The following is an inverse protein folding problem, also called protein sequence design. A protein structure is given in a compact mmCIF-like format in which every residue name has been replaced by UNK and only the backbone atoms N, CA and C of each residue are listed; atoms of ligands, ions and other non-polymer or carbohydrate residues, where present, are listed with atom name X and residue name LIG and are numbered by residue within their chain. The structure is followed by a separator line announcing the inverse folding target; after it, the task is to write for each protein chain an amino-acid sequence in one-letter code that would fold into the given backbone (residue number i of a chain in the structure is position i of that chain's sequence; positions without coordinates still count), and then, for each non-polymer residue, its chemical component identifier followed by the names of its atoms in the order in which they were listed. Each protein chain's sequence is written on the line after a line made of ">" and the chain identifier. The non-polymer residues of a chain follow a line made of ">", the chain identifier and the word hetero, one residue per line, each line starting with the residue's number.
data_IF_821169970288
#
_entry.id   IF_821169970288
#
_cell.length_a   1.000
_cell.length_b   1.000
_cell.length_c   1.000
_cell.angle_alpha   90.00
_cell.angle_beta   90.00
_cell.angle_gamma   90.00
#
_symmetry.space_group_name_H-M   'P 1'
#
loop_
_entity.id
_entity.type
_entity.pdbx_description
1 polymer ?
#
# COMPACT_ATOMS: atom_id res chain seq x y z
N UNK A 1 -3.94 11.54 14.53
CA UNK A 1 -4.58 10.58 13.81
C UNK A 1 -4.61 10.06 12.17
N UNK A 2 -4.27 8.48 11.87
CA UNK A 2 -3.54 8.15 11.32
C UNK A 2 -5.22 8.79 10.15
N UNK A 3 -4.45 9.38 8.58
CA UNK A 3 -5.40 10.03 7.72
C UNK A 3 -5.32 9.02 6.44
N UNK A 4 -6.24 8.28 6.05
CA UNK A 4 -5.73 7.66 4.72
C UNK A 4 -5.88 8.63 3.81
N UNK A 5 -4.79 8.35 2.90
CA UNK A 5 -4.10 9.43 1.40
C UNK A 5 -4.43 9.25 0.74
N UNK A 6 -4.61 7.64 -0.29
CA UNK A 6 -4.70 6.87 -1.03
C UNK A 6 -5.64 5.65 -1.01
N UNK A 7 -6.06 4.70 -1.77
CA UNK A 7 -6.43 3.63 -1.84
C UNK A 7 -6.27 2.75 -3.20
N UNK A 8 -5.47 1.91 -3.10
CA UNK A 8 -6.30 0.90 -4.86
C UNK A 8 -6.29 -0.78 -4.76
N UNK A 9 -7.10 -1.13 -5.42
CA UNK A 9 -7.23 -2.46 -5.93
C UNK A 9 -5.79 -3.33 -6.59
N UNK A 10 -5.22 -4.22 -6.40
CA UNK A 10 -4.47 -4.94 -7.54
C UNK A 10 -5.97 -5.22 -8.56
N UNK A 11 -5.09 -5.71 -9.77
CA UNK A 11 -5.98 -5.96 -10.24
C UNK A 11 -7.06 -7.31 -10.38
N UNK A 12 -6.69 -7.82 -9.54
CA UNK A 12 -8.07 -9.23 -9.78
C UNK A 12 -8.68 -8.62 -8.40
N UNK A 13 -8.74 -7.60 -7.77
CA UNK A 13 -9.36 -6.99 -6.62
C UNK A 13 -9.23 -7.88 -5.48
N UNK A 14 -8.53 -9.04 -5.52
CA UNK A 14 -7.99 -9.72 -4.17
C UNK A 14 -7.27 -8.88 -3.09
N UNK A 15 -6.59 -8.15 -3.35
CA UNK A 15 -5.66 -7.26 -2.61
C UNK A 15 -6.43 -5.36 -2.65
N UNK A 16 -6.67 -4.90 -1.82
CA UNK A 16 -6.56 -3.81 -1.37
C UNK A 16 -5.46 -3.16 -0.45
N UNK A 17 -4.93 -2.09 -1.38
CA UNK A 17 -3.41 -1.17 -0.64
C UNK A 17 -4.19 0.19 -0.53
N UNK A 18 -3.58 0.35 0.91
CA UNK A 18 -3.98 1.97 1.40
C UNK A 18 -3.10 2.58 1.68
N UNK A 19 -2.63 3.95 1.66
CA UNK A 19 -1.60 4.65 2.26
C UNK A 19 -2.23 5.75 3.02
N UNK A 20 -1.46 6.03 4.19
CA UNK A 20 -1.67 6.98 4.82
C UNK A 20 -0.68 8.27 4.91
N UNK A 21 -1.26 9.48 5.39
CA UNK A 21 -0.05 10.97 5.47
C UNK A 21 0.76 10.39 6.50
N UNK A 22 1.07 9.31 7.13
CA UNK A 22 2.39 9.17 8.00
C UNK A 22 2.87 8.13 7.64
N UNK A 23 3.19 8.04 5.98
CA UNK A 23 3.67 7.31 5.38
C UNK A 23 3.86 5.77 5.20
N UNK A 24 2.70 4.92 6.13
CA UNK A 24 2.05 3.86 6.30
C UNK A 24 1.46 3.24 5.26
N UNK A 25 2.21 2.24 4.43
CA UNK A 25 0.97 1.37 3.28
C UNK A 25 0.61 0.23 4.50
N UNK A 26 -1.04 0.08 4.09
CA UNK A 26 -1.56 -1.29 5.27
C UNK A 26 -2.22 -1.98 3.72
N UNK A 27 -2.15 -3.38 3.24
CA UNK A 27 -2.45 -3.98 2.38
C UNK A 27 -3.71 -5.13 3.12
N UNK A 28 -4.65 -5.07 2.45
CA UNK A 28 -5.70 -6.27 2.94
C UNK A 28 -6.03 -7.34 1.74
N UNK A 29 -6.26 -8.41 2.28
CA UNK A 29 -6.73 -9.58 1.73
C UNK A 29 -8.25 -9.78 1.38
N UNK A 30 -8.72 -10.17 0.87
CA UNK A 30 -10.00 -10.88 0.48
C UNK A 30 -10.14 -12.08 1.22
N UNK A 31 -11.05 -12.25 2.07
CA UNK A 31 -11.42 -13.19 2.74
C UNK A 31 -11.60 -14.48 1.33
N UNK A 32 -11.16 -15.80 1.72
CA UNK A 32 -11.30 -17.02 0.70
C UNK A 32 -12.40 -17.51 1.05
N UNK A 33 -13.29 -17.42 0.05
CA UNK A 33 -14.98 -17.99 0.30
C UNK A 33 -15.12 -19.44 1.08
N UNK A 34 -14.59 -19.53 2.36
CA UNK A 34 -14.99 -20.89 2.86
C UNK A 34 -16.52 -21.52 2.89
N UNK A 35 -16.57 -22.75 2.45
CA UNK A 35 -18.62 -23.36 1.84
C UNK A 35 -18.89 -23.32 2.78
N UNK A 36 -18.57 -23.11 4.54
CA UNK A 36 -19.31 -22.76 5.44
C UNK A 36 -19.87 -21.71 5.70
N UNK A 37 -19.60 -20.81 5.23
CA UNK A 37 -20.16 -19.68 5.55
C UNK A 37 -20.69 -18.80 4.12
N UNK A 38 -22.11 -19.21 4.35
CA UNK A 38 -23.29 -18.48 3.17
C UNK A 38 -23.10 -17.02 3.15
N UNK A 39 -22.40 -16.31 3.87
CA UNK A 39 -22.36 -14.77 4.13
C UNK A 39 -21.09 -13.65 4.24
N UNK A 40 -19.96 -15.06 4.44
CA UNK A 40 -18.61 -13.57 4.55
C UNK A 40 -18.34 -13.27 3.15
N UNK A 41 -19.22 -12.67 2.31
CA UNK A 41 -18.88 -12.32 0.72
C UNK A 41 -18.60 -10.49 0.78
N UNK A 42 -17.13 -10.97 0.62
CA UNK A 42 -15.94 -9.65 0.71
C UNK A 42 -15.20 -8.62 1.91
N UNK A 43 -15.07 -9.73 3.03
CA UNK A 43 -14.45 -9.29 4.00
C UNK A 43 -13.06 -8.92 3.55
N UNK A 44 -12.30 -7.49 3.95
CA UNK A 44 -10.71 -8.19 3.65
C UNK A 44 -10.41 -7.65 5.13
N UNK A 45 -9.42 -8.21 5.27
CA UNK A 45 -8.31 -8.61 6.96
C UNK A 45 -7.06 -7.90 6.20
N UNK A 46 -6.39 -7.35 7.34
CA UNK A 46 -5.23 -6.76 7.04
C UNK A 46 -4.04 -8.08 7.06
N UNK A 47 -3.27 -7.97 6.04
CA UNK A 47 -2.11 -8.95 5.29
C UNK A 47 -1.70 -8.35 5.65
N UNK A 48 -0.92 -7.05 5.48
CA UNK A 48 0.38 -6.72 5.83
C UNK A 48 0.39 -5.31 6.03
N UNK A 49 1.54 -4.64 6.59
CA UNK A 49 1.43 -3.39 7.30
C UNK A 49 3.09 -2.86 6.76
N UNK A 50 3.36 -1.82 6.22
CA UNK A 50 4.90 -1.78 6.49
C UNK A 50 5.03 -0.02 6.42
N UNK A 51 6.18 0.56 6.91
CA UNK A 51 6.72 2.18 7.01
C UNK A 51 7.34 2.47 5.55
N UNK A 52 6.40 2.81 4.66
CA UNK A 52 7.23 3.33 3.31
C UNK A 52 7.74 4.50 2.84
N UNK A 53 7.82 5.73 4.03
CA UNK A 53 8.13 6.91 3.79
C UNK A 53 8.51 7.26 5.43
N UNK A 54 9.64 7.80 5.46
CA UNK A 54 9.86 8.24 6.83
C UNK A 54 9.90 9.98 6.42
N UNK A 55 9.58 10.96 7.02
CA UNK A 55 10.03 12.51 7.29
C UNK A 55 11.41 12.36 6.45
N UNK A 56 12.11 13.51 6.20
CA UNK A 56 12.95 13.79 5.11
C UNK A 56 13.22 15.29 5.09
N UNK A 57 14.16 16.28 5.13
CA UNK A 57 14.92 17.73 5.39
C UNK A 57 15.47 17.53 4.18
N UNK A 58 15.04 18.27 3.05
CA UNK A 58 15.87 18.81 2.04
C UNK A 58 16.76 20.52 2.47
N UNK A 59 18.21 19.82 3.33
CA UNK A 59 18.81 20.82 3.24
C UNK A 59 19.57 22.03 2.30
N UNK A 60 19.38 21.64 1.19
CA UNK A 60 19.77 22.73 -0.39
C UNK A 60 18.32 23.65 -0.21
N UNK A 61 17.52 22.90 -0.53
CA UNK A 61 16.13 23.90 -0.67
C UNK A 61 15.36 24.10 0.67
N UNK A 62 16.09 23.95 1.62
CA UNK A 62 15.18 24.56 3.47
C UNK A 62 14.08 23.73 3.09
N UNK A 63 13.40 22.74 2.73
CA UNK A 63 12.12 22.32 2.52
C UNK A 63 12.50 20.90 3.47
N UNK A 64 10.74 20.50 3.82
CA UNK A 64 10.44 19.61 4.98
C UNK A 64 9.78 18.71 4.01
N UNK A 65 10.28 17.13 3.42
CA UNK A 65 9.87 16.29 2.75
C UNK A 65 8.91 15.66 3.69
N UNK A 66 7.38 15.80 3.29
CA UNK A 66 6.59 15.06 4.10
C UNK A 66 6.36 13.53 3.91
N UNK A 67 6.52 12.49 4.85
CA UNK A 67 6.41 10.72 4.43
C UNK A 67 4.97 10.37 3.50
N UNK A 68 3.76 11.67 3.51
CA UNK A 68 2.47 11.25 3.25
C UNK A 68 2.75 10.77 1.84
N UNK A 69 1.83 9.08 1.80
CA UNK A 69 1.92 8.75 0.26
C UNK A 69 0.67 9.09 -0.36
N UNK A 70 1.16 9.72 -1.71
CA UNK A 70 0.05 10.54 -2.74
C UNK A 70 -0.33 9.35 -3.43
N UNK A 71 0.31 8.59 -4.02
CA UNK A 71 -0.40 7.16 -4.70
C UNK A 71 0.26 6.24 -4.72
N UNK A 72 -0.76 5.00 -4.80
CA UNK A 72 -0.09 3.63 -4.79
C UNK A 72 -0.55 2.92 -6.34
N UNK A 73 0.42 2.43 -6.67
CA UNK A 73 0.02 1.53 -8.03
C UNK A 73 0.64 -0.06 -7.86
N UNK A 74 -0.22 -0.54 -8.00
CA UNK A 74 -0.02 -1.98 -8.24
C UNK A 74 1.00 -2.39 -9.91
N UNK A 75 1.67 -3.51 -9.70
CA UNK A 75 2.04 -4.12 -10.74
C UNK A 75 1.63 -4.98 -11.28
N UNK A 76 1.98 -5.53 -12.61
CA UNK A 76 0.88 -6.57 -12.90
C UNK A 76 2.07 -7.88 -12.33
N UNK A 77 1.29 -8.90 -11.83
CA UNK A 77 2.24 -9.99 -11.14
C UNK A 77 2.40 -10.98 -12.68
N UNK A 78 3.72 -11.34 -12.11
CA UNK A 78 4.92 -11.54 -12.94
C UNK A 78 4.77 -13.24 -12.45
N UNK A 79 4.95 -13.03 -10.75
CA UNK A 79 5.37 -14.45 -10.23
C UNK A 79 4.31 -14.73 -9.11
N UNK A 80 4.77 -15.73 -8.37
CA UNK A 80 3.56 -15.76 -7.14
C UNK A 80 3.79 -14.70 -6.25
N UNK A 81 4.27 -13.62 -6.77
CA UNK A 81 4.15 -12.39 -5.56
C UNK A 81 3.95 -11.04 -6.22
N UNK A 82 3.35 -10.36 -5.02
CA UNK A 82 2.42 -8.81 -5.73
C UNK A 82 3.64 -7.99 -5.37
N UNK A 83 3.41 -7.31 -6.16
CA UNK A 83 3.98 -5.72 -6.41
C UNK A 83 3.48 -4.54 -6.80
N UNK A 84 3.93 -3.13 -5.75
CA UNK A 84 3.18 -2.46 -5.85
C UNK A 84 4.07 -1.25 -5.89
N UNK A 85 3.97 -0.17 -6.34
CA UNK A 85 4.96 1.21 -6.07
C UNK A 85 4.23 2.51 -5.49
N UNK A 86 4.79 2.96 -4.07
CA UNK A 86 4.21 3.79 -2.99
C UNK A 86 5.01 5.35 -3.74
N UNK A 87 4.42 6.43 -3.79
CA UNK A 87 5.12 8.08 -4.44
C UNK A 87 4.44 8.76 -3.06
N UNK A 88 5.61 9.50 -2.88
CA UNK A 88 5.40 10.57 -2.09
C UNK A 88 5.87 12.29 -2.74
N UNK A 89 5.81 13.36 -1.96
CA UNK A 89 5.24 14.66 -2.86
C UNK A 89 6.67 14.85 -3.89
N UNK A 90 7.63 14.67 -3.56
CA UNK A 90 9.20 14.55 -4.29
C UNK A 90 10.37 13.73 -4.48
N UNK A 91 9.37 12.59 -4.58
CA UNK A 91 10.56 11.52 -5.12
C UNK A 91 9.09 10.30 -5.47
N UNK A 92 9.56 10.41 -6.59
CA UNK A 92 8.83 9.15 -7.55
C UNK A 92 10.18 8.07 -7.28
N UNK A 93 10.52 7.80 -6.03
CA UNK A 93 10.58 6.47 -5.49
C UNK A 93 10.11 5.34 -5.49
N UNK A 94 10.71 4.17 -6.90
CA UNK A 94 10.63 2.64 -6.85
C UNK A 94 10.82 2.01 -5.89
N UNK A 95 9.77 1.90 -4.81
CA UNK A 95 9.04 1.25 -3.74
C UNK A 95 8.87 0.00 -4.49
N UNK A 96 9.96 -1.01 -4.72
CA UNK A 96 9.87 -2.46 -4.61
C UNK A 96 9.31 -3.79 -3.35
N UNK A 97 8.07 -3.41 -3.22
CA UNK A 97 7.95 -4.36 -1.93
C UNK A 97 8.04 -5.99 -3.21
N UNK A 98 8.35 -6.83 -2.48
CA UNK A 98 8.68 -7.93 -2.83
C UNK A 98 7.24 -8.72 -1.49
N UNK A 99 6.03 -9.17 -1.95
CA UNK A 99 5.49 -10.17 -1.28
C UNK A 99 5.46 -11.49 -1.58
N UNK A 100 6.56 -12.31 -1.07
CA UNK A 100 6.83 -13.74 -1.30
C UNK A 100 6.66 -13.78 0.09
N UNK A 101 6.00 -15.15 0.08
CA UNK A 101 5.81 -16.40 1.50
C UNK A 101 6.92 -16.93 1.00
#
# INVERSE_FOLDING_TARGET
>A
ADIISTVEFNYSGELLATGDKGGRVVIFQREQESKNRLLSRGEYNVYSTFQSHEPEFDYLKSLEIEEKINKIRWLPQQNAAHFLLSANGFRNELWMCNFCY
#
